data_IF_628409299274
#
_entry.id   IF_628409299274
#
_cell.length_a   1.000
_cell.length_b   1.000
_cell.length_c   1.000
_cell.angle_alpha   90.00
_cell.angle_beta   90.00
_cell.angle_gamma   90.00
#
_symmetry.space_group_name_H-M   'P 1'
#
loop_
_entity.id
_entity.type
_entity.pdbx_description
1 polymer ?
#
# COMPACT_ATOMS: atom_id res chain seq x y z
N UNK A 1 11.92 7.62 -3.30
CA UNK A 1 11.74 6.13 -3.92
C UNK A 1 11.80 5.40 -3.37
N UNK A 2 11.12 3.97 -3.21
CA UNK A 2 10.85 2.94 -2.95
C UNK A 2 10.94 1.75 -4.03
N UNK A 3 12.50 0.98 -3.84
CA UNK A 3 12.07 -0.24 -4.64
C UNK A 3 12.50 -1.61 -4.08
N UNK A 4 11.58 -2.64 -4.56
CA UNK A 4 10.90 -3.73 -3.89
C UNK A 4 11.96 -4.74 -4.90
N UNK A 5 12.44 -5.60 -4.58
CA UNK A 5 13.54 -6.05 -5.19
C UNK A 5 13.52 -7.77 -5.15
N UNK A 6 12.07 -8.23 -5.64
CA UNK A 6 11.99 -10.12 -5.16
C UNK A 6 11.89 -10.45 -4.01
N UNK A 7 10.83 -9.61 -2.79
CA UNK A 7 10.71 -9.72 -1.60
C UNK A 7 9.87 -10.92 -1.73
N UNK A 8 10.22 -11.91 -0.91
CA UNK A 8 9.57 -13.28 -0.34
C UNK A 8 9.47 -12.72 1.28
N UNK A 9 8.36 -12.95 1.45
CA UNK A 9 8.06 -12.52 3.13
C UNK A 9 7.25 -13.62 3.50
N UNK A 10 7.82 -14.76 4.68
CA UNK A 10 6.71 -16.18 4.66
C UNK A 10 6.33 -15.64 6.73
N UNK A 11 5.55 -16.98 7.06
CA UNK A 11 5.25 -17.44 8.17
C UNK A 11 5.14 -18.52 8.60
N UNK A 12 6.23 -18.53 9.90
CA UNK A 12 6.49 -20.15 10.08
C UNK A 12 5.33 -20.07 10.92
N UNK A 13 4.70 -21.10 10.72
CA UNK A 13 3.73 -21.79 11.49
C UNK A 13 3.67 -23.23 11.95
N UNK A 14 3.12 -23.89 12.99
CA UNK A 14 2.83 -25.24 13.01
C UNK A 14 2.44 -26.07 12.07
N UNK A 15 1.66 -25.59 11.23
CA UNK A 15 1.25 -25.99 9.78
C UNK A 15 2.56 -26.15 9.06
N UNK A 16 3.16 -25.56 9.18
CA UNK A 16 4.33 -25.05 7.88
C UNK A 16 4.58 -23.92 7.44
N UNK A 17 5.32 -23.52 6.07
CA UNK A 17 5.49 -22.19 5.92
C UNK A 17 4.57 -21.46 5.13
N UNK A 18 4.03 -20.48 5.26
CA UNK A 18 3.33 -19.42 4.45
C UNK A 18 3.75 -18.89 4.12
N UNK A 19 3.97 -18.73 2.63
CA UNK A 19 4.13 -18.30 1.68
C UNK A 19 3.31 -16.75 1.30
N UNK A 20 3.49 -15.60 2.39
CA UNK A 20 2.61 -14.78 2.44
C UNK A 20 2.85 -13.84 1.02
N UNK A 21 3.83 -13.47 0.52
CA UNK A 21 4.25 -12.86 -0.76
C UNK A 21 6.03 -13.63 -1.18
N UNK A 22 5.80 -13.45 -2.48
CA UNK A 22 6.70 -14.04 -2.87
C UNK A 22 7.05 -14.08 -4.31
N UNK A 23 8.55 -13.63 -4.27
CA UNK A 23 8.97 -13.03 -5.26
C UNK A 23 8.22 -11.48 -5.88
N UNK A 24 8.37 -10.79 -5.23
CA UNK A 24 7.45 -9.24 -5.45
C UNK A 24 8.48 -8.72 -5.53
N UNK A 25 8.44 -7.79 -6.95
CA UNK A 25 9.35 -6.73 -7.49
C UNK A 25 8.04 -5.79 -8.11
N UNK A 26 8.62 -4.50 -7.53
CA UNK A 26 8.30 -3.18 -8.44
C UNK A 26 8.54 -1.53 -7.79
N UNK A 27 8.43 -0.89 -7.86
CA UNK A 27 8.50 0.66 -7.82
C UNK A 27 8.02 1.62 -7.02
N UNK A 28 7.86 2.23 -6.09
CA UNK A 28 7.28 2.97 -5.37
C UNK A 28 7.79 4.57 -5.63
N UNK A 29 6.99 5.23 -6.80
CA UNK A 29 7.95 6.78 -7.12
C UNK A 29 7.39 7.56 -5.85
N UNK A 30 8.49 9.06 -5.72
CA UNK A 30 8.50 10.21 -5.07
C UNK A 30 6.66 10.76 -5.39
N UNK A 31 6.03 11.27 -4.42
CA UNK A 31 4.96 11.85 -4.77
C UNK A 31 3.81 11.44 -5.31
N UNK A 32 3.80 9.93 -4.99
CA UNK A 32 2.42 9.58 -5.36
C UNK A 32 1.79 9.03 -4.17
N UNK A 33 0.10 8.43 -4.27
CA UNK A 33 -0.36 7.72 -3.79
C UNK A 33 -0.47 6.52 -4.73
N UNK A 34 0.28 5.14 -4.20
CA UNK A 34 -0.17 4.16 -5.23
C UNK A 34 -1.17 3.19 -3.60
N UNK A 35 -1.77 2.38 -4.38
CA UNK A 35 -2.81 1.22 -4.05
C UNK A 35 -2.31 0.39 -3.90
N UNK A 36 -2.59 -0.60 -3.19
CA UNK A 36 -2.23 -2.05 -3.21
C UNK A 36 -3.18 -2.58 -2.87
N UNK A 37 -4.22 -3.08 -3.60
CA UNK A 37 -5.39 -4.07 -3.78
C UNK A 37 -5.38 -5.24 -3.80
N UNK A 38 -6.73 -6.23 -4.11
CA UNK A 38 -6.34 -7.67 -4.03
C UNK A 38 -7.53 -8.33 -2.68
N UNK A 39 -7.85 -9.56 -3.00
CA UNK A 39 -8.72 -10.54 -2.30
C UNK A 39 -8.19 -10.35 -0.80
N UNK A 40 -8.54 -10.87 0.11
CA UNK A 40 -8.25 -10.78 1.63
C UNK A 40 -7.13 -12.21 1.62
N UNK A 41 -6.34 -11.83 2.55
CA UNK A 41 -5.22 -12.71 2.51
C UNK A 41 -4.14 -13.29 1.78
N UNK A 42 -4.54 -12.08 0.49
CA UNK A 42 -3.33 -12.20 -0.74
C UNK A 42 -2.26 -11.43 -0.46
N UNK A 43 -1.55 -11.34 0.71
CA UNK A 43 -0.31 -10.55 1.32
C UNK A 43 -0.37 -9.50 1.31
N UNK A 44 -0.93 -8.51 1.43
CA UNK A 44 -0.90 -7.07 1.11
C UNK A 44 -0.61 -6.52 2.63
N UNK A 45 -0.68 -6.84 3.63
CA UNK A 45 -0.51 -6.39 4.86
C UNK A 45 1.02 -7.08 5.36
N UNK A 46 1.15 -7.85 4.95
CA UNK A 46 2.61 -8.62 4.85
C UNK A 46 4.11 -7.98 3.95
N UNK A 47 3.06 -7.39 2.95
CA UNK A 47 3.70 -6.31 2.16
C UNK A 47 4.30 -5.49 2.93
N UNK A 48 2.93 -4.75 3.25
CA UNK A 48 3.33 -3.27 3.88
C UNK A 48 4.34 -3.31 5.26
N UNK A 49 4.45 -4.62 5.79
CA UNK A 49 5.24 -4.92 7.12
C UNK A 49 6.84 -4.57 6.34
N UNK A 50 6.62 -5.53 5.36
CA UNK A 50 7.82 -6.22 5.30
C UNK A 50 8.51 -4.42 4.13
N UNK A 51 7.84 -3.40 4.02
CA UNK A 51 8.47 -1.98 3.37
C UNK A 51 8.53 -1.04 4.56
N UNK A 52 7.44 -1.27 5.51
CA UNK A 52 7.95 -0.59 7.14
C UNK A 52 9.11 -1.27 7.62
N UNK A 53 9.60 -2.22 7.38
CA UNK A 53 10.70 -3.14 8.18
C UNK A 53 10.48 -3.68 9.56
N UNK A 54 8.53 -3.40 9.67
CA UNK A 54 8.71 -4.44 10.91
C UNK A 54 8.43 -6.11 11.08
N UNK A 55 9.70 -6.46 10.79
CA UNK A 55 9.46 -7.89 10.19
C UNK A 55 9.26 -8.94 11.74
N UNK A 56 8.69 -9.47 12.48
CA UNK A 56 8.61 -9.79 13.56
C UNK A 56 8.13 -10.82 13.72
N UNK A 57 9.10 -12.15 14.81
CA UNK A 57 8.41 -13.42 14.85
C UNK A 57 6.85 -14.29 14.88
N UNK A 58 6.23 -14.89 14.13
CA UNK A 58 6.65 -15.72 12.91
C UNK A 58 6.38 -15.01 11.70
N UNK A 59 6.78 -13.85 11.09
CA UNK A 59 7.18 -13.69 9.99
C UNK A 59 8.33 -13.10 9.71
N UNK A 60 9.54 -13.60 8.41
CA UNK A 60 10.58 -13.50 8.29
C UNK A 60 10.65 -13.04 6.49
N UNK A 61 11.93 -12.28 6.06
CA UNK A 61 12.43 -12.27 4.85
C UNK A 61 13.26 -13.11 4.28
N UNK A 62 12.10 -14.49 3.46
CA UNK A 62 13.11 -15.69 2.77
C UNK A 62 13.95 -15.14 1.84
N UNK A 63 13.36 -14.09 0.71
CA UNK A 63 14.59 -13.61 -0.11
C UNK A 63 14.67 -12.38 -0.70
N UNK A 64 15.22 -11.59 -1.31
CA UNK A 64 14.95 -10.44 -1.89
C UNK A 64 15.46 -9.24 -0.58
N UNK A 65 15.13 -7.68 -1.07
CA UNK A 65 15.62 -6.87 -0.40
C UNK A 65 14.11 -5.40 -0.72
N UNK A 66 14.52 -4.95 0.31
CA UNK A 66 13.42 -3.09 0.03
C UNK A 66 14.63 -2.48 0.23
N UNK A 67 14.68 -1.41 -0.72
CA UNK A 67 15.46 -0.18 -0.22
C UNK A 67 15.08 0.87 -0.71
N UNK A 68 14.99 1.92 0.35
CA UNK A 68 14.86 3.46 0.28
C UNK A 68 15.43 4.44 -0.05
N UNK A 69 15.24 4.83 -1.32
CA UNK A 69 16.17 5.90 -1.52
C UNK A 69 15.84 7.28 -0.66
N UNK A 70 16.68 8.23 0.09
CA UNK A 70 15.94 9.11 1.09
C UNK A 70 17.45 10.01 0.93
N UNK A 71 17.18 10.92 0.85
CA UNK A 71 17.60 12.58 0.80
C UNK A 71 18.14 12.89 2.59
N UNK A 72 19.08 12.28 2.98
CA UNK A 72 19.75 12.84 4.46
C UNK A 72 20.82 13.67 4.45
N UNK A 73 20.47 14.79 4.52
CA UNK A 73 21.37 16.36 4.85
C UNK A 73 22.18 16.96 3.85
N UNK A 74 21.42 16.94 2.36
CA UNK A 74 21.82 16.79 0.86
C UNK A 74 22.64 15.93 0.01
N UNK A 75 22.91 14.64 1.46
CA UNK A 75 23.62 13.27 0.40
C UNK A 75 22.04 12.33 0.40
N UNK A 76 22.22 11.59 -1.36
CA UNK A 76 21.51 10.77 -1.11
C UNK A 76 21.86 9.17 -0.60
N UNK A 77 20.98 8.70 0.38
CA UNK A 77 21.34 7.29 0.95
C UNK A 77 20.29 6.35 0.68
N UNK A 78 20.85 4.88 0.07
CA UNK A 78 20.11 4.25 0.32
C UNK A 78 19.69 3.25 1.83
N UNK A 79 18.76 2.86 1.72
CA UNK A 79 18.37 2.69 3.63
C UNK A 79 17.80 1.23 2.96
N UNK A 80 18.41 0.03 3.96
CA UNK A 80 17.58 -1.42 3.42
C UNK A 80 16.70 -1.79 4.35
N UNK A 81 16.03 -2.85 4.20
CA UNK A 81 14.78 -3.33 4.99
C UNK A 81 15.42 -3.37 5.98
N UNK A 82 16.83 -3.95 6.43
CA UNK A 82 17.58 -3.92 8.00
C UNK A 82 17.32 -2.86 8.75
N UNK A 83 17.77 -1.68 8.14
CA UNK A 83 18.18 -0.57 8.86
C UNK A 83 16.44 0.23 9.05
N UNK A 84 15.88 -0.02 8.10
CA UNK A 84 14.07 1.10 8.31
C UNK A 84 14.21 1.30 9.16
N UNK A 85 13.81 0.96 10.48
CA UNK A 85 13.28 0.54 11.88
C UNK A 85 14.00 1.91 12.45
N UNK A 86 15.20 2.25 12.18
CA UNK A 86 16.26 3.57 12.55
C UNK A 86 15.56 4.78 12.38
N UNK A 87 14.92 4.75 11.00
CA UNK A 87 14.42 5.90 10.00
C UNK A 87 12.68 6.30 10.48
N UNK A 88 12.07 5.17 11.11
CA UNK A 88 10.53 5.05 11.67
C UNK A 88 10.42 7.09 12.34
N UNK A 89 8.87 7.46 12.15
CA UNK A 89 8.59 8.60 12.22
C UNK A 89 9.65 9.66 11.59
N UNK A 90 10.37 9.70 11.14
CA UNK A 90 11.18 10.52 10.19
C UNK A 90 11.19 10.65 9.11
N UNK A 91 11.57 9.52 8.02
CA UNK A 91 11.09 9.44 6.59
C UNK A 91 9.97 8.44 6.54
N UNK A 92 9.95 7.47 7.46
CA UNK A 92 8.69 6.46 7.29
C UNK A 92 7.54 6.13 8.29
N UNK A 93 6.21 6.43 8.07
CA UNK A 93 5.25 6.12 9.26
C UNK A 93 4.46 5.16 8.76
N UNK A 94 3.56 4.49 9.77
CA UNK A 94 2.95 3.44 9.25
C UNK A 94 1.40 4.12 10.04
N UNK A 95 0.17 3.65 9.46
CA UNK A 95 -1.36 3.97 9.90
C UNK A 95 -1.42 2.58 9.36
N UNK A 96 -1.67 1.57 10.75
CA UNK A 96 -2.04 0.39 11.03
C UNK A 96 -3.49 0.12 10.51
N UNK A 97 -4.29 -1.36 9.97
CA UNK A 97 -4.88 -2.08 10.04
C UNK A 97 -6.20 -1.92 11.43
N UNK A 98 -7.34 -1.55 11.98
CA UNK A 98 -8.15 -1.12 13.35
C UNK A 98 -7.64 0.15 13.69
N UNK A 99 -7.22 1.23 13.08
CA UNK A 99 -6.42 1.70 13.90
C UNK A 99 -6.90 2.80 15.12
N UNK A 100 -8.24 2.38 15.00
CA UNK A 100 -9.02 2.73 15.98
C UNK A 100 -8.74 2.34 17.64
N UNK A 101 -8.11 0.91 17.48
CA UNK A 101 -8.04 0.65 18.74
C UNK A 101 -6.01 1.07 18.95
N UNK A 102 -5.29 2.43 18.14
CA UNK A 102 -3.67 2.02 18.56
C UNK A 102 -3.93 3.62 19.49
N UNK A 103 -4.58 4.45 19.67
CA UNK A 103 -4.60 5.25 20.11
C UNK A 103 -4.99 5.36 21.71
N UNK A 104 -3.92 4.80 23.05
CA UNK A 104 -3.74 4.74 24.44
C UNK A 104 -5.09 5.15 24.94
N UNK A 105 -5.95 4.46 25.56
CA UNK A 105 -6.73 5.16 26.04
C UNK A 105 -6.78 6.20 27.27
N UNK A 106 -5.82 5.39 27.94
CA UNK A 106 -5.55 6.62 29.09
C UNK A 106 -5.00 8.01 28.84
N UNK A 107 -4.44 8.30 28.25
CA UNK A 107 -3.48 9.03 27.94
C UNK A 107 -4.00 10.38 26.77
N UNK A 108 -4.29 11.31 26.95
CA UNK A 108 -4.71 12.27 25.84
C UNK A 108 -4.09 12.65 24.83
N UNK A 109 -4.97 12.84 23.98
CA UNK A 109 -4.21 13.15 22.78
C UNK A 109 -2.94 14.11 22.32
N UNK A 110 -2.88 15.06 22.93
CA UNK A 110 -1.46 16.00 23.57
C UNK A 110 -0.42 15.05 24.22
N UNK A 111 -0.57 14.28 24.64
CA UNK A 111 0.27 13.30 25.23
C UNK A 111 1.19 12.39 23.99
N UNK A 112 0.48 11.76 23.21
CA UNK A 112 0.72 10.89 22.66
C UNK A 112 1.17 10.99 21.64
N UNK A 113 0.93 12.96 21.11
CA UNK A 113 1.33 13.96 20.27
C UNK A 113 2.89 13.91 20.45
N UNK A 114 3.28 13.64 21.99
CA UNK A 114 4.36 14.59 22.38
C UNK A 114 5.40 13.55 22.62
N UNK A 115 4.83 11.91 23.22
CA UNK A 115 5.80 11.00 23.19
C UNK A 115 6.39 10.53 21.34
N UNK A 116 5.52 11.02 20.77
CA UNK A 116 5.81 10.41 18.87
C UNK A 116 6.90 11.25 18.50
N UNK A 117 7.51 12.16 19.41
CA UNK A 117 8.25 13.49 19.12
C UNK A 117 9.61 13.52 19.50
N UNK A 118 10.06 12.29 19.75
CA UNK A 118 11.19 12.24 20.22
C UNK A 118 12.87 12.91 19.54
N UNK A 119 12.41 13.46 18.42
CA UNK A 119 13.24 14.78 18.00
C UNK A 119 14.01 15.69 18.77
N UNK A 120 15.54 16.21 18.54
CA UNK A 120 15.88 16.95 19.79
C UNK A 120 15.33 18.44 19.02
N UNK A 121 15.34 18.61 17.65
CA UNK A 121 14.98 19.72 17.22
C UNK A 121 13.58 19.95 17.70
N UNK A 122 12.51 19.21 17.45
CA UNK A 122 11.18 19.49 18.17
C UNK A 122 11.10 19.80 19.24
N UNK A 123 12.30 19.20 20.57
CA UNK A 123 11.76 19.46 21.86
C UNK A 123 12.81 21.18 21.82
N UNK A 124 13.60 21.43 20.80
CA UNK A 124 14.23 22.69 20.99
C UNK A 124 12.81 23.87 20.85
N UNK A 125 11.75 23.55 20.09
CA UNK A 125 10.84 24.45 19.87
C UNK A 125 10.45 25.04 21.27
N UNK A 126 10.31 23.64 22.34
CA UNK A 126 9.58 24.26 23.69
C UNK A 126 8.05 23.85 23.85
N UNK A 127 7.83 23.24 25.07
CA UNK A 127 6.51 22.53 24.74
C UNK A 127 5.32 23.65 24.44
N UNK A 128 4.89 24.63 24.67
CA UNK A 128 4.07 25.55 24.44
C UNK A 128 3.99 25.73 22.88
N UNK A 129 4.96 26.14 22.29
CA UNK A 129 5.31 26.36 20.88
C UNK A 129 5.12 24.92 20.13
N UNK A 130 5.24 23.69 20.68
CA UNK A 130 4.86 22.35 20.22
C UNK A 130 3.37 22.02 20.16
N UNK A 131 2.95 22.43 21.37
CA UNK A 131 1.39 22.44 21.74
C UNK A 131 0.44 23.29 20.62
N UNK A 132 1.04 24.64 20.29
CA UNK A 132 0.23 25.76 19.57
C UNK A 132 0.34 24.93 17.92
N UNK A 133 1.75 24.29 17.56
CA UNK A 133 1.91 23.90 16.36
C UNK A 133 0.81 22.68 15.63
N UNK A 134 0.99 21.82 17.19
CA UNK A 134 -0.25 20.87 16.94
C UNK A 134 -1.61 21.12 17.23
N UNK A 135 -2.09 22.20 17.43
CA UNK A 135 -3.23 22.71 17.04
C UNK A 135 -4.03 23.12 16.11
N UNK A 136 -3.06 23.68 15.45
CA UNK A 136 -3.23 24.55 13.99
C UNK A 136 -3.09 23.53 12.91
N UNK A 137 -2.14 22.59 13.00
CA UNK A 137 -2.15 20.98 12.07
C UNK A 137 -3.60 20.58 12.08
N UNK A 138 -4.03 20.48 13.79
CA UNK A 138 -5.27 19.67 13.50
C UNK A 138 -6.54 20.35 13.29
N UNK A 139 -6.39 21.91 13.22
CA UNK A 139 -7.44 22.30 12.46
C UNK A 139 -7.56 22.75 11.06
N UNK A 140 -6.01 22.25 10.42
CA UNK A 140 -6.03 21.95 8.64
C UNK A 140 -6.38 20.32 8.28
N UNK A 141 -6.74 19.64 9.66
CA UNK A 141 -7.37 18.57 9.48
C UNK A 141 -8.70 18.27 9.56
N UNK A 142 -9.48 19.85 9.57
CA UNK A 142 -10.62 20.01 10.17
C UNK A 142 -10.97 18.99 11.37
N UNK A 143 -10.26 18.85 12.45
CA UNK A 143 -10.58 18.97 14.10
C UNK A 143 -10.16 20.19 14.57
N UNK A 144 -11.82 20.40 15.95
CA UNK A 144 -11.40 21.09 16.74
C UNK A 144 -9.66 21.01 17.79
N UNK A 145 -9.25 22.22 17.85
CA UNK A 145 -8.08 22.43 18.75
C UNK A 145 -7.98 21.75 20.21
N UNK A 146 -8.99 21.66 20.82
CA UNK A 146 -9.62 21.22 21.78
C UNK A 146 -9.74 19.67 22.25
N UNK A 147 -9.59 18.53 20.65
CA UNK A 147 -9.19 17.22 20.78
C UNK A 147 -7.99 17.18 21.03
N UNK A 148 -6.96 18.20 21.54
CA UNK A 148 -5.58 18.05 22.24
C UNK A 148 -5.86 17.77 23.59
N UNK A 149 -6.34 18.09 24.42
CA UNK A 149 -7.47 17.61 25.56
C UNK A 149 -8.19 16.48 25.62
N UNK A 150 -8.75 16.08 24.77
CA UNK A 150 -9.53 14.56 24.80
C UNK A 150 -8.71 13.54 25.25
N UNK A 151 -9.60 12.67 25.72
CA UNK A 151 -9.24 11.30 25.42
C UNK A 151 -9.84 10.30 24.24
N UNK A 152 -8.98 9.43 23.68
CA UNK A 152 -9.71 9.00 22.06
C UNK A 152 -10.99 8.06 22.58
N UNK A 153 -11.65 8.12 23.97
CA UNK A 153 -12.68 7.49 23.76
C UNK A 153 -14.05 8.78 23.72
N UNK A 154 -13.48 9.73 23.86
CA UNK A 154 -14.32 11.20 23.71
C UNK A 154 -14.34 11.30 22.71
N UNK A 155 -13.82 10.82 21.38
CA UNK A 155 -13.72 11.19 19.74
C UNK A 155 -14.86 10.26 19.12
N UNK A 156 -15.39 10.53 18.28
CA UNK A 156 -15.79 9.66 17.18
C UNK A 156 -15.17 9.07 16.18
N UNK A 157 -15.73 8.55 15.79
CA UNK A 157 -14.93 6.99 15.29
C UNK A 157 -13.74 7.88 13.71
N UNK A 158 -14.26 9.18 13.56
CA UNK A 158 -13.82 9.85 12.11
C UNK A 158 -12.89 10.75 12.52
N UNK A 159 -13.38 11.41 13.99
CA UNK A 159 -12.25 12.37 14.44
C UNK A 159 -10.68 11.22 15.03
N UNK A 160 -11.01 10.40 16.01
CA UNK A 160 -9.93 9.14 16.08
C UNK A 160 -8.86 8.75 14.46
N UNK A 161 -9.93 8.73 13.96
CA UNK A 161 -9.02 8.19 12.17
C UNK A 161 -8.32 9.66 12.03
N UNK A 162 -8.46 10.52 12.02
CA UNK A 162 -8.15 11.94 11.78
C UNK A 162 -7.53 12.33 12.87
N UNK A 163 -7.05 11.70 13.81
CA UNK A 163 -6.23 12.02 14.78
C UNK A 163 -4.94 10.97 14.48
N UNK A 164 -5.24 10.27 14.29
CA UNK A 164 -4.13 8.89 13.73
C UNK A 164 -3.38 9.29 12.48
N UNK A 165 -4.04 9.64 11.22
CA UNK A 165 -3.68 10.16 10.42
C UNK A 165 -2.33 11.31 10.67
N UNK A 166 -3.31 12.40 11.47
CA UNK A 166 -2.33 13.40 11.62
C UNK A 166 -1.21 13.23 12.38
N UNK A 167 -0.95 12.32 13.74
CA UNK A 167 0.06 11.59 14.32
C UNK A 167 0.94 11.49 13.18
N UNK A 168 0.73 10.46 12.19
CA UNK A 168 1.32 10.01 11.47
C UNK A 168 2.36 10.46 10.77
N UNK A 169 1.18 11.83 10.06
CA UNK A 169 2.03 12.70 9.15
C UNK A 169 2.61 14.31 9.46
N UNK A 170 2.03 14.55 10.73
CA UNK A 170 2.63 15.53 11.66
C UNK A 170 4.35 15.88 11.40
N UNK A 171 4.90 15.00 11.17
CA UNK A 171 6.55 14.73 11.28
C UNK A 171 6.89 15.21 9.92
N UNK A 172 5.98 15.49 8.95
CA UNK A 172 6.12 15.36 7.55
C UNK A 172 7.47 14.40 7.24
N UNK A 173 6.62 13.06 7.49
CA UNK A 173 7.86 12.19 6.39
C UNK A 173 7.42 12.17 5.43
N UNK A 174 8.62 11.58 4.40
CA UNK A 174 8.55 10.69 3.08
C UNK A 174 7.25 10.09 2.76
N UNK A 175 7.36 8.69 3.10
CA UNK A 175 6.74 7.75 2.98
C UNK A 175 5.53 7.44 4.14
N UNK A 176 4.49 7.56 3.88
CA UNK A 176 3.27 7.29 4.88
C UNK A 176 2.71 5.90 4.49
N UNK A 177 2.54 4.84 4.93
CA UNK A 177 1.97 3.81 4.64
C UNK A 177 0.59 3.79 5.51
N UNK A 178 -0.43 3.15 5.04
CA UNK A 178 -1.42 3.34 5.21
C UNK A 178 -2.54 2.19 5.03
N UNK A 179 -2.69 1.30 6.11
CA UNK A 179 -3.44 -0.18 5.88
C UNK A 179 -5.06 -0.25 6.31
N UNK A 180 -5.66 -0.14 5.48
CA UNK A 180 -6.97 0.10 6.10
C UNK A 180 -7.76 1.55 6.19
N UNK A 181 -7.05 2.47 6.01
CA UNK A 181 -7.33 3.47 6.92
C UNK A 181 -8.94 4.04 6.95
N UNK A 182 -9.58 3.41 6.20
CA UNK A 182 -11.12 3.96 5.98
C UNK A 182 -12.13 3.04 6.04
N UNK A 183 -11.54 1.12 7.04
CA UNK A 183 -12.54 0.55 7.23
C UNK A 183 -12.75 0.82 8.70
N UNK A 184 -14.49 0.27 9.04
CA UNK A 184 -15.17 0.10 9.73
C UNK A 184 -15.62 1.57 9.73
N UNK A 185 -15.44 2.59 9.15
CA UNK A 185 -16.51 4.22 8.66
C UNK A 185 -17.57 4.18 8.11
N UNK A 186 -18.14 4.89 8.36
CA UNK A 186 -19.44 5.05 7.49
C UNK A 186 -19.28 5.59 5.96
N UNK A 187 -20.08 5.78 4.77
CA UNK A 187 -19.43 6.45 3.71
C UNK A 187 -18.68 7.49 3.33
N UNK A 188 -19.80 8.54 4.50
CA UNK A 188 -19.85 9.89 4.33
C UNK A 188 -18.22 10.44 5.26
N UNK A 189 -18.27 9.82 6.42
CA UNK A 189 -16.68 9.75 7.02
C UNK A 189 -15.84 9.38 6.17
N UNK A 190 -15.89 7.99 5.86
CA UNK A 190 -14.79 7.72 4.33
C UNK A 190 -14.65 8.41 3.48
N UNK A 191 -15.59 9.43 3.20
CA UNK A 191 -15.27 9.89 1.65
C UNK A 191 -14.65 11.18 2.34
N UNK A 192 -14.67 12.03 3.52
CA UNK A 192 -14.12 13.26 4.31
C UNK A 192 -12.52 12.72 4.50
N UNK A 193 -12.19 11.32 4.81
CA UNK A 193 -10.76 11.03 4.90
C UNK A 193 -9.92 10.85 4.19
N UNK A 194 -10.89 10.50 3.07
CA UNK A 194 -10.11 10.35 1.29
C UNK A 194 -9.48 11.78 1.21
N UNK A 195 -10.48 12.32 0.97
CA UNK A 195 -10.35 13.69 0.72
C UNK A 195 -8.99 14.46 1.53
N UNK A 196 -9.32 13.99 2.62
CA UNK A 196 -8.17 14.83 3.31
C UNK A 196 -6.33 14.24 3.16
N UNK A 197 -6.74 13.02 3.37
CA UNK A 197 -5.49 12.16 2.44
C UNK A 197 -4.64 13.04 1.16
N UNK A 198 -5.67 12.71 0.13
CA UNK A 198 -5.39 13.37 -1.03
C UNK A 198 -4.74 14.91 -0.78
N UNK A 199 -5.74 15.90 0.36
CA UNK A 199 -4.76 17.29 0.16
C UNK A 199 -3.65 16.97 0.90
N UNK A 200 -3.36 16.72 2.20
CA UNK A 200 -2.59 16.32 2.82
C UNK A 200 -1.02 15.67 1.76
N UNK A 201 -1.04 14.89 0.57
CA UNK A 201 -0.22 14.43 -0.41
C UNK A 201 0.43 15.46 -1.14
N UNK A 202 -0.75 16.34 -1.35
CA UNK A 202 -0.76 17.41 -1.92
C UNK A 202 0.41 18.74 -1.13
N UNK A 203 -0.09 18.58 -0.20
CA UNK A 203 0.65 19.77 0.47
C UNK A 203 1.82 19.24 0.93
N UNK A 204 2.04 18.20 1.30
CA UNK A 204 3.46 17.57 2.07
C UNK A 204 4.32 17.33 1.10
N UNK A 205 3.50 16.98 0.08
CA UNK A 205 4.53 16.48 -1.43
C UNK A 205 5.28 15.25 -0.98
N UNK A 206 5.11 14.36 -0.11
CA UNK A 206 5.15 13.19 0.16
C UNK A 206 4.62 11.73 -0.55
N UNK A 207 4.72 10.71 -0.52
CA UNK A 207 4.07 9.46 -1.17
C UNK A 207 3.19 8.76 -0.18
N UNK A 208 2.26 8.41 -0.57
CA UNK A 208 1.25 7.33 0.20
C UNK A 208 0.78 5.97 -0.33
N UNK A 209 1.25 5.04 0.61
CA UNK A 209 1.01 3.56 0.38
C UNK A 209 0.13 3.30 0.81
N UNK A 210 -0.98 2.79 -0.05
CA UNK A 210 -2.50 2.51 0.67
C UNK A 210 -2.98 1.19 0.35
N UNK A 211 -2.96 0.26 1.38
CA UNK A 211 -4.23 -0.47 1.72
C UNK A 211 -5.29 -0.54 1.53
N UNK A 212 -6.15 -1.22 0.53
CA UNK A 212 -7.88 -1.55 0.82
C UNK A 212 -7.92 -2.82 0.08
N UNK A 213 -9.13 -3.46 0.54
CA UNK A 213 -9.84 -4.31 -0.27
C UNK A 213 -10.90 -3.51 -1.28
N UNK A 214 -11.26 -2.30 -0.67
CA UNK A 214 -11.93 -1.61 -1.42
C UNK A 214 -11.56 -0.45 -2.43
N UNK A 215 -12.03 -1.28 -3.66
CA UNK A 215 -11.34 -0.71 -5.21
C UNK A 215 -11.93 0.64 -5.68
N UNK A 216 -13.57 1.07 -4.90
CA UNK A 216 -14.22 2.34 -4.70
C UNK A 216 -13.09 3.46 -4.21
N UNK A 217 -12.16 3.25 -3.06
CA UNK A 217 -11.04 3.66 -2.61
C UNK A 217 -9.93 4.37 -3.35
N UNK A 218 -9.40 3.11 -3.74
CA UNK A 218 -8.42 3.19 -5.11
C UNK A 218 -8.86 3.94 -6.04
N UNK A 219 -10.08 3.85 -6.95
CA UNK A 219 -10.20 4.58 -7.57
C UNK A 219 -10.21 6.48 -7.76
N UNK A 220 -10.78 6.90 -5.66
CA UNK A 220 -10.69 8.23 -5.93
C UNK A 220 -9.36 8.46 -5.77
N UNK A 221 -8.55 7.67 -5.18
CA UNK A 221 -7.19 8.80 -4.47
C UNK A 221 -6.11 8.15 -4.92
N UNK A 222 -6.14 6.76 -5.72
CA UNK A 222 -4.43 6.69 -6.29
C UNK A 222 -4.27 7.14 -7.54
N UNK A 223 -2.66 6.95 -7.56
CA UNK A 223 -2.55 7.61 -9.40
C UNK A 223 -1.90 6.30 -9.85
N UNK A 224 -1.20 5.40 -9.21
CA UNK A 224 -1.02 3.79 -9.43
C UNK A 224 -1.91 2.53 -8.87
N UNK A 225 -1.97 1.50 -9.22
CA UNK A 225 -2.23 0.39 -8.18
C UNK A 225 -1.32 -0.38 -8.65
N UNK A 226 -0.94 -1.47 -7.82
CA UNK A 226 -0.42 -2.85 -7.79
C UNK A 226 -1.65 -4.11 -7.22
N UNK A 227 -2.41 -4.73 -8.07
CA UNK A 227 -2.82 -5.90 -7.82
C UNK A 227 -2.36 -7.14 -7.62
N UNK A 228 -2.42 -7.76 -6.06
CA UNK A 228 -2.06 -8.79 -5.51
C UNK A 228 -2.80 -10.00 -5.58
N UNK A 229 -2.62 -11.25 -5.81
CA UNK A 229 -3.55 -11.97 -5.94
C UNK A 229 -2.12 -13.47 -4.84
N UNK A 230 -2.98 -14.05 -4.18
CA UNK A 230 -2.44 -15.12 -3.21
C UNK A 230 -0.53 -14.81 -3.45
N UNK A 231 -0.38 -13.72 -3.12
CA UNK A 231 1.19 -13.98 -2.31
C UNK A 231 1.82 -13.07 -3.61
N UNK A 232 1.29 -12.87 -4.72
CA UNK A 232 2.01 -12.54 -6.28
C UNK A 232 1.51 -11.06 -6.80
N UNK A 233 2.16 -10.49 -7.39
CA UNK A 233 2.02 -9.20 -8.39
C UNK A 233 1.12 -9.87 -9.54
N UNK A 234 -0.48 -9.33 -9.36
CA UNK A 234 -1.10 -10.43 -10.69
C UNK A 234 -0.80 -8.95 -11.77
N UNK A 235 -1.12 -7.28 -11.81
CA UNK A 235 -0.80 -6.60 -12.36
C UNK A 235 -0.71 -4.85 -11.85
N UNK A 236 0.01 -3.92 -12.62
CA UNK A 236 0.58 -2.73 -11.75
C UNK A 236 0.12 -1.73 -13.16
N UNK A 237 -0.78 -0.78 -13.06
CA UNK A 237 -0.71 0.34 -14.25
C UNK A 237 -1.22 1.46 -13.32
N UNK A 238 -1.36 2.32 -14.09
CA UNK A 238 -2.28 3.68 -14.18
C UNK A 238 -3.41 3.58 -13.19
N UNK A 239 -4.37 4.25 -12.18
CA UNK A 239 -5.96 3.79 -11.46
C UNK A 239 -6.60 3.75 -12.82
N UNK A 240 -6.32 4.90 -14.05
CA UNK A 240 -7.45 4.64 -14.56
C UNK A 240 -6.99 3.63 -15.93
N UNK A 241 -6.68 3.07 -16.02
CA UNK A 241 -5.81 1.76 -16.94
C UNK A 241 -6.44 0.47 -16.15
N UNK A 242 -6.45 0.45 -14.73
CA UNK A 242 -6.79 -0.76 -13.99
C UNK A 242 -8.24 -0.89 -14.28
N UNK A 243 -9.02 -0.08 -14.06
CA UNK A 243 -10.12 0.11 -14.19
C UNK A 243 -11.05 0.13 -15.70
N UNK A 244 -10.10 0.62 -16.83
CA UNK A 244 -10.74 1.07 -17.91
C UNK A 244 -10.38 -0.27 -19.01
N UNK A 245 -9.44 -0.68 -18.26
CA UNK A 245 -8.55 -1.47 -19.44
C UNK A 245 -7.25 -2.87 -18.80
N UNK A 246 -8.61 -3.35 -17.77
CA UNK A 246 -7.84 -4.27 -16.98
C UNK A 246 -6.91 -5.57 -18.15
N UNK A 247 -5.86 -5.94 -17.74
CA UNK A 247 -4.93 -6.52 -18.79
C UNK A 247 -5.08 -8.27 -18.22
N UNK A 248 -5.38 -8.40 -16.77
CA UNK A 248 -4.90 -9.93 -15.95
C UNK A 248 -6.65 -10.10 -15.95
N UNK A 249 -6.88 -10.94 -16.20
CA UNK A 249 -8.25 -11.65 -15.85
C UNK A 249 -8.78 -11.65 -14.48
N UNK A 250 -7.83 -11.77 -13.43
CA UNK A 250 -8.17 -11.46 -11.81
C UNK A 250 -8.91 -10.09 -11.42
N UNK A 251 -7.77 -9.43 -11.89
CA UNK A 251 -8.02 -7.51 -12.44
C UNK A 251 -9.43 -7.76 -13.50
N UNK A 252 -9.46 -8.30 -14.77
CA UNK A 252 -10.74 -7.56 -14.67
C UNK A 252 -11.98 -8.44 -14.09
N UNK A 253 -12.53 -9.80 -13.48
CA UNK A 253 -13.32 -9.82 -12.44
C UNK A 253 -13.44 -9.28 -11.82
N UNK A 254 -12.26 -8.83 -11.05
CA UNK A 254 -12.59 -7.94 -9.83
C UNK A 254 -13.36 -6.68 -9.96
N UNK A 255 -13.01 -5.68 -11.09
CA UNK A 255 -13.35 -4.79 -11.55
C UNK A 255 -14.73 -5.33 -12.28
N UNK A 256 -14.96 -6.12 -12.77
CA UNK A 256 -16.37 -6.27 -13.31
C UNK A 256 -17.82 -7.08 -12.13
N UNK A 257 -16.87 -7.93 -11.02
CA UNK A 257 -17.56 -7.60 -9.23
C UNK A 257 -17.98 -6.15 -8.61
N UNK A 258 -18.02 -4.57 -9.41
CA UNK A 258 -18.39 -3.87 -8.80
C UNK A 258 -19.59 -3.65 -8.97
N UNK A 259 -20.26 -2.77 -7.95
CA UNK A 259 -21.61 -2.23 -8.04
C UNK A 259 -21.17 -0.99 -9.38
N UNK A 260 -22.23 -0.81 -10.23
CA UNK A 260 -22.14 0.28 -11.05
C UNK A 260 -23.26 0.89 -10.81
N UNK A 261 -23.40 2.32 -10.20
CA UNK A 261 -25.05 3.25 -10.37
C UNK A 261 -26.05 2.68 -11.32
N UNK A 262 -27.07 2.61 -11.37
CA UNK A 262 -27.79 1.99 -12.21
C UNK A 262 -27.60 0.63 -13.02
N UNK A 263 -27.18 -0.51 -12.72
CA UNK A 263 -26.72 -1.30 -13.08
C UNK A 263 -28.09 -2.31 -11.84
N UNK A 264 -29.02 -3.14 -12.24
CA UNK A 264 -29.92 -4.54 -11.87
C UNK A 264 -29.51 -5.55 -11.58
N UNK A 265 -28.24 -5.38 -12.53
CA UNK A 265 -27.68 -6.83 -12.34
C UNK A 265 -26.71 -7.00 -11.16
N UNK A 266 -27.65 -8.45 -10.73
CA UNK A 266 -26.64 -8.67 -9.62
C UNK A 266 -26.06 -8.98 -10.00
N UNK A 267 -24.23 -9.05 -9.69
CA UNK A 267 -23.11 -9.24 -9.97
C UNK A 267 -22.39 -10.15 -9.20
N UNK A 268 -21.77 -11.34 -10.08
CA UNK A 268 -21.50 -12.38 -9.13
C UNK A 268 -19.91 -11.94 -8.49
N UNK A 269 -19.66 -12.23 -7.17
CA UNK A 269 -17.79 -11.94 -6.98
C UNK A 269 -17.40 -12.89 -7.34
N UNK A 270 -16.13 -13.20 -8.02
CA UNK A 270 -15.42 -13.82 -7.91
C UNK A 270 -15.62 -15.59 -7.70
N UNK A 271 -16.02 -16.54 -8.37
CA UNK A 271 -16.10 -17.47 -8.01
C UNK A 271 -14.44 -18.73 -7.43
N UNK A 272 -15.22 -19.92 -6.82
CA UNK A 272 -13.99 -20.40 -6.08
C UNK A 272 -13.44 -19.70 -5.28
N UNK A 273 -12.22 -20.83 -4.32
CA UNK A 273 -11.51 -20.00 -3.39
C UNK A 273 -10.47 -19.63 -3.86
N UNK A 274 -9.38 -18.97 -3.43
CA UNK A 274 -8.09 -18.56 -3.61
C UNK A 274 -7.11 -19.89 -3.03
N UNK A 275 -6.10 -19.97 -3.27
CA UNK A 275 -5.03 -21.10 -3.56
C UNK A 275 -4.42 -21.04 -2.23
N UNK A 276 -4.35 -22.45 -1.27
CA UNK A 276 -3.43 -22.50 0.05
C UNK A 276 -2.01 -21.72 -0.45
N UNK A 277 -1.84 -20.69 0.52
CA UNK A 277 -0.35 -20.22 0.70
C UNK A 277 0.64 -20.92 1.20
N UNK A 278 -0.02 -22.01 2.08
CA UNK A 278 1.12 -23.32 2.94
C UNK A 278 1.68 -23.79 1.59
N UNK A 279 1.11 -24.36 0.50
CA UNK A 279 1.61 -25.10 -0.54
C UNK A 279 0.76 -24.63 -2.02
N UNK A 280 1.36 -22.94 -2.07
CA UNK A 280 0.75 -22.55 -3.50
C UNK A 280 0.98 -23.48 -4.57
N UNK A 281 0.17 -23.89 -5.73
CA UNK A 281 0.44 -24.06 -7.35
C UNK A 281 1.56 -23.17 -8.15
N UNK A 282 2.62 -24.45 -8.53
CA UNK A 282 3.37 -24.48 -9.35
C UNK A 282 3.60 -23.24 -10.29
N UNK A 283 2.36 -23.30 -11.07
CA UNK A 283 1.89 -22.30 -12.08
C UNK A 283 1.43 -20.94 -11.88
N UNK A 284 0.49 -20.70 -12.64
CA UNK A 284 -0.40 -19.37 -12.31
C UNK A 284 -1.03 -19.61 -10.95
N UNK A 285 -0.75 -18.83 -9.85
CA UNK A 285 -1.87 -18.87 -8.56
C UNK A 285 -3.66 -19.23 -9.17
N UNK A 286 -3.80 -18.15 -10.31
CA UNK A 286 -4.97 -18.10 -10.67
C UNK A 286 -5.84 -18.80 -11.54
N UNK A 287 -4.82 -19.76 -11.90
CA UNK A 287 -5.01 -20.64 -13.34
C UNK A 287 -6.75 -21.47 -12.70
N UNK A 288 -6.92 -21.72 -11.70
CA UNK A 288 -7.76 -22.82 -11.19
C UNK A 288 -9.24 -21.99 -11.11
N UNK A 289 -9.36 -20.31 -11.03
CA UNK A 289 -10.06 -19.72 -11.19
C UNK A 289 -10.24 -18.58 -12.65
N UNK A 290 -9.29 -19.34 -13.23
CA UNK A 290 -8.99 -18.20 -14.33
C UNK A 290 -10.27 -18.68 -15.82
N UNK A 291 -10.92 -18.10 -16.35
CA UNK A 291 -11.80 -18.21 -17.42
C UNK A 291 -10.97 -18.48 -18.69
N UNK A 292 -9.74 -17.83 -19.02
CA UNK A 292 -8.89 -17.66 -20.16
C UNK A 292 -7.52 -19.35 -19.70
N UNK A 293 -7.61 -19.89 -18.95
CA UNK A 293 -6.73 -20.91 -17.99
C UNK A 293 -6.04 -22.51 -19.28
N UNK A 294 -5.12 -22.76 -19.47
CA UNK A 294 -4.81 -23.75 -19.94
C UNK A 294 -3.73 -24.23 -19.47
N UNK A 295 -3.86 -25.61 -19.74
CA UNK A 295 -2.42 -26.52 -19.37
C UNK A 295 -0.94 -25.98 -19.16
N UNK A 296 -0.48 -24.98 -20.27
CA UNK A 296 0.33 -24.24 -19.67
C UNK A 296 0.35 -23.08 -18.23
N UNK A 297 -0.77 -22.55 -17.91
CA UNK A 297 -1.00 -21.95 -16.87
C UNK A 297 -0.86 -22.62 -15.45
N UNK A 298 -1.39 -23.84 -15.93
CA UNK A 298 -0.93 -24.98 -14.51
C UNK A 298 0.14 -26.05 -14.05
N UNK A 299 1.68 -25.44 -14.82
CA UNK A 299 2.58 -25.78 -15.28
C UNK A 299 3.96 -24.16 -15.15
N UNK A 300 3.58 -23.31 -15.44
CA UNK A 300 4.08 -22.10 -15.37
C UNK A 300 4.05 -20.92 -14.90
N UNK A 301 4.49 -20.49 -13.80
CA UNK A 301 4.20 -18.98 -13.21
C UNK A 301 5.00 -18.15 -14.07
N UNK A 302 3.41 -17.27 -14.57
CA UNK A 302 4.23 -16.07 -15.28
C UNK A 302 4.91 -14.67 -14.62
N UNK A 303 6.20 -14.39 -15.74
CA UNK A 303 6.60 -13.52 -14.78
C UNK A 303 5.65 -12.01 -15.19
N UNK A 304 5.67 -11.05 -14.14
CA UNK A 304 5.27 -10.11 -14.50
C UNK A 304 6.31 -8.97 -15.66
N UNK A 305 5.74 -8.80 -16.75
CA UNK A 305 6.31 -8.10 -18.16
C UNK A 305 5.43 -6.48 -18.31
N UNK A 306 5.82 -5.49 -18.63
CA UNK A 306 5.64 -4.71 -19.15
C UNK A 306 4.83 -5.27 -20.44
N UNK A 307 3.55 -4.96 -20.98
CA UNK A 307 2.73 -4.85 -21.90
C UNK A 307 2.20 -3.89 -22.87
N UNK A 308 2.63 -2.61 -21.66
CA UNK A 308 2.12 -0.97 -22.39
C UNK A 308 2.88 -0.51 -21.56
N UNK A 309 3.55 1.21 -21.90
CA UNK A 309 4.18 1.92 -21.36
C UNK A 309 3.64 2.35 -20.00
N UNK A 310 4.09 1.76 -18.43
CA UNK A 310 4.10 1.79 -17.28
C UNK A 310 3.09 0.64 -16.95
N UNK A 311 2.49 -0.60 -18.07
CA UNK A 311 1.46 -1.37 -17.51
C UNK A 311 2.40 -2.63 -17.66
N UNK A 312 2.34 -3.10 -16.38
CA UNK A 312 2.88 -4.83 -16.11
C UNK A 312 1.54 -5.47 -15.53
N UNK A 313 1.45 -6.94 -16.10
CA UNK A 313 0.90 -8.24 -15.96
C UNK A 313 1.74 -9.06 -15.92
N UNK A 314 1.25 -10.09 -14.96
CA UNK A 314 1.54 -11.49 -15.03
C UNK A 314 0.89 -12.18 -15.50
N UNK A 315 0.96 -12.82 -17.18
CA UNK A 315 -0.22 -13.44 -17.64
C UNK A 315 0.40 -13.82 -18.70
N UNK A 316 -0.08 -15.21 -18.72
CA UNK A 316 1.00 -16.08 -19.87
C UNK A 316 -0.30 -15.80 -21.01
N UNK A 317 -1.22 -15.41 -21.41
CA UNK A 317 -1.99 -14.52 -22.31
C UNK A 317 -2.22 -13.31 -22.66
N UNK A 318 -0.89 -12.53 -21.88
CA UNK A 318 -1.01 -11.12 -22.63
C UNK A 318 0.19 -11.14 -23.23
N UNK A 319 0.42 -10.86 -24.22
CA UNK A 319 1.83 -10.40 -24.92
C UNK A 319 2.08 -8.43 -24.88
N UNK A 320 3.55 -8.42 -25.19
CA UNK A 320 3.43 -6.50 -25.04
C UNK A 320 3.30 -6.03 -26.32
N UNK A 321 2.38 -5.09 -25.95
CA UNK A 321 1.72 -4.25 -27.31
C UNK A 321 2.98 -3.80 -28.55
N UNK A 322 2.52 -4.08 -30.15
CA UNK A 322 3.29 -3.72 -30.85
C UNK A 322 4.37 -2.45 -30.98
N UNK A 323 4.00 -1.74 -29.97
CA UNK A 323 4.80 -0.37 -29.81
C UNK A 323 6.12 -0.93 -28.90
N UNK A 324 5.12 -1.51 -27.83
CA UNK A 324 6.81 -2.00 -26.78
C UNK A 324 7.75 -3.28 -27.16
N UNK A 325 7.02 -4.03 -28.83
CA UNK A 325 8.20 -4.85 -29.09
C UNK A 325 8.42 -3.93 -30.30
N UNK A 326 8.36 -3.13 -30.78
CA UNK A 326 9.32 -2.16 -31.33
C UNK A 326 10.73 -1.85 -30.65
N UNK A 327 10.05 -0.84 -29.31
CA UNK A 327 11.30 -0.57 -28.76
C UNK A 327 12.32 -1.54 -28.40
N UNK A 328 11.69 -2.55 -27.97
CA UNK A 328 12.71 -3.88 -27.53
C UNK A 328 13.92 -4.23 -28.25
N UNK A 329 13.30 -4.12 -29.87
CA UNK A 329 13.79 -4.29 -31.08
C UNK A 329 15.25 -3.92 -31.38
N UNK A 330 14.69 -2.25 -30.96
CA UNK A 330 15.80 -0.79 -31.10
C UNK A 330 16.89 -1.04 -30.47
N UNK A 331 16.63 -1.42 -28.87
CA UNK A 331 17.75 -1.46 -28.13
C UNK A 331 18.31 -2.45 -28.35
N UNK A 332 18.07 -3.55 -28.78
CA UNK A 332 18.26 -5.27 -28.70
C UNK A 332 19.75 -5.24 -30.14
N UNK A 333 18.91 -4.12 -30.78
CA UNK A 333 19.81 -3.59 -32.17
C UNK A 333 21.00 -2.96 -31.99
N UNK A 334 20.94 -1.49 -31.05
CA UNK A 334 21.83 -1.05 -30.89
C UNK A 334 23.30 -1.35 -29.44
N UNK A 335 22.58 -2.96 -28.88
CA UNK A 335 23.70 -3.57 -28.11
C UNK A 335 24.60 -4.53 -29.25
N UNK A 336 24.73 -4.58 -30.67
CA UNK A 336 25.06 -5.39 -31.19
C UNK A 336 26.07 -4.69 -32.57
N UNK A 337 26.17 -3.40 -31.94
CA UNK A 337 27.14 -2.29 -32.69
C UNK A 337 28.32 -1.64 -31.87
#
# INVERSE_FOLDING_TARGET
MIRIKNVSAYYKTVQGTVKATEDVSFEIFDNEIIGIAGESGCGKTTLMKAIYGNVESPMYIAGGGIELEVDVHGEKKIITNQEIHRYWWEYITYVPQASMSVLNPVLRIKDQFLDSYLRPEVRALGKQALLQRMADYLRELELPPEVLNAYPHQLSGGMRQRVIVALATFVHPRFVLADEPTTALDVVVQRGILTMLVNLQKQLQNTFIIVSHDMGVHYQITHRMVIMYAGKVAEIARTDEIFDHPQHPYTEMLIDALPRVGDDQERAGISGRPPSLLDPPSGCRFASRCYLADERCTQVQPALVEVDPGHFVACLKREPSAQMRAQASVVRGVAHQ
#
